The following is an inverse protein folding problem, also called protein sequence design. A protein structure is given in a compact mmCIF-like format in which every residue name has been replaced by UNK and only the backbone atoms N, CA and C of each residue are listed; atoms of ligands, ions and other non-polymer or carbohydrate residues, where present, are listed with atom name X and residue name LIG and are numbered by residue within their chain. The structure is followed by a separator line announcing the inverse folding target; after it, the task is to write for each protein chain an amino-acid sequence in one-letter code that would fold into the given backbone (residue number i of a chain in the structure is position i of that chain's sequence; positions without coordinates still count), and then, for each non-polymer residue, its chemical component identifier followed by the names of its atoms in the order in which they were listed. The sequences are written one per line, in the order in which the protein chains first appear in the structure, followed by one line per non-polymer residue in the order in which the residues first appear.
data_IF_846153315081
#
_entry.id   IF_846153315081
#
_cell.length_a   1.000
_cell.length_b   1.000
_cell.length_c   1.000
_cell.angle_alpha   90.00
_cell.angle_beta   90.00
_cell.angle_gamma   90.00
#
_symmetry.space_group_name_H-M   'P 1'
#
loop_
_entity.id
_entity.type
_entity.pdbx_description
1 polymer ?
#
# COMPACT_ATOMS: atom_id res chain seq x y z
N UNK A 1 33.71 -2.64 -37.47
CA UNK A 1 32.57 -3.08 -38.19
C UNK A 1 31.58 -3.56 -36.76
N UNK A 2 32.23 -4.18 -35.62
CA UNK A 2 31.42 -4.91 -34.71
C UNK A 2 31.20 -4.31 -33.81
N UNK A 3 31.39 -2.60 -33.38
CA UNK A 3 31.18 -1.95 -32.31
C UNK A 3 30.11 -1.48 -32.49
N UNK A 4 29.17 -0.80 -33.71
CA UNK A 4 28.17 -0.27 -33.85
C UNK A 4 26.49 -1.43 -33.78
N UNK A 5 26.98 -3.09 -34.08
CA UNK A 5 25.52 -3.85 -33.63
C UNK A 5 25.42 -4.20 -32.15
N UNK A 6 26.53 -4.12 -31.37
CA UNK A 6 26.57 -4.70 -29.86
C UNK A 6 25.59 -3.63 -29.01
N UNK A 7 26.25 -2.13 -29.22
CA UNK A 7 25.53 -0.88 -28.42
C UNK A 7 23.89 -0.82 -29.05
N UNK A 8 23.33 -1.22 -29.85
CA UNK A 8 22.42 -1.14 -30.73
C UNK A 8 21.46 -2.47 -30.35
N UNK A 9 22.04 -3.67 -29.96
CA UNK A 9 21.69 -4.48 -29.15
C UNK A 9 21.05 -4.77 -27.57
N UNK A 10 21.99 -3.94 -27.09
CA UNK A 10 21.69 -3.41 -25.61
C UNK A 10 20.82 -2.24 -25.27
N UNK A 11 20.74 -0.78 -26.11
CA UNK A 11 19.81 -0.42 -26.34
C UNK A 11 18.35 -0.76 -26.26
N UNK A 12 17.94 -2.03 -27.38
CA UNK A 12 17.25 -2.62 -27.76
C UNK A 12 16.37 -3.32 -26.44
N UNK A 13 17.51 -4.05 -26.07
CA UNK A 13 17.19 -4.97 -24.33
C UNK A 13 16.56 -4.22 -23.61
N UNK A 14 17.32 -3.12 -23.18
CA UNK A 14 17.23 -1.89 -22.00
C UNK A 14 15.38 -1.55 -22.39
N UNK A 15 15.47 -1.03 -23.57
CA UNK A 15 13.81 -0.65 -24.26
C UNK A 15 12.84 -2.00 -23.64
N UNK A 16 12.87 -2.91 -24.05
CA UNK A 16 12.09 -3.91 -23.88
C UNK A 16 11.84 -4.25 -22.06
N UNK A 17 13.08 -4.08 -21.38
CA UNK A 17 13.20 -4.25 -20.28
C UNK A 17 11.99 -3.62 -19.55
N UNK A 18 12.37 -2.35 -19.69
CA UNK A 18 11.45 -0.56 -19.19
C UNK A 18 10.36 -1.22 -19.55
N UNK A 19 9.39 -1.73 -20.50
CA UNK A 19 8.51 -2.36 -21.23
C UNK A 19 7.32 -3.29 -20.31
N UNK A 20 8.19 -3.97 -20.28
CA UNK A 20 8.08 -5.52 -19.01
C UNK A 20 8.19 -5.07 -17.46
N UNK A 21 8.92 -4.06 -17.36
CA UNK A 21 9.02 -3.50 -15.54
C UNK A 21 7.87 -3.12 -15.87
N UNK A 22 7.11 -1.83 -16.52
CA UNK A 22 5.81 -0.95 -16.66
C UNK A 22 5.09 -1.99 -16.83
N UNK A 23 4.61 -3.04 -17.59
CA UNK A 23 3.27 -4.21 -17.52
C UNK A 23 3.38 -4.49 -15.80
N UNK A 24 4.37 -4.77 -15.75
CA UNK A 24 4.71 -6.02 -13.93
C UNK A 24 4.48 -4.95 -12.92
N UNK A 25 4.49 -3.63 -13.03
CA UNK A 25 4.28 -2.46 -12.15
C UNK A 25 2.52 -2.68 -12.39
N UNK A 26 1.97 -2.03 -13.43
CA UNK A 26 0.56 -1.94 -13.55
C UNK A 26 -0.19 -3.68 -13.08
N UNK A 27 0.44 -4.19 -13.53
CA UNK A 27 0.06 -5.30 -12.45
C UNK A 27 -0.06 -5.93 -11.42
N UNK A 28 1.10 -5.24 -10.79
CA UNK A 28 1.18 -5.22 -9.20
C UNK A 28 0.14 -4.44 -8.77
N UNK A 29 -0.08 -3.16 -9.24
CA UNK A 29 -0.73 -2.40 -8.78
C UNK A 29 -2.26 -2.43 -8.76
N UNK A 30 -2.54 -3.22 -9.31
CA UNK A 30 -3.55 -3.84 -10.37
C UNK A 30 -4.47 -5.08 -9.18
N UNK A 31 -3.32 -5.81 -8.42
CA UNK A 31 -3.61 -6.93 -7.60
C UNK A 31 -3.24 -6.40 -6.24
N UNK A 32 -2.30 -5.50 -5.95
CA UNK A 32 -2.13 -5.23 -4.64
C UNK A 32 -3.77 -4.36 -4.22
N UNK A 33 -4.05 -3.85 -5.20
CA UNK A 33 -5.43 -2.91 -4.96
C UNK A 33 -6.46 -3.62 -4.97
N UNK A 34 -6.74 -5.11 -5.68
CA UNK A 34 -7.70 -6.07 -5.13
C UNK A 34 -7.71 -6.73 -4.03
N UNK A 35 -6.69 -7.06 -3.54
CA UNK A 35 -6.47 -7.40 -2.30
C UNK A 35 -6.41 -6.56 -1.30
N UNK A 36 -6.03 -5.26 -1.06
CA UNK A 36 -6.28 -4.50 -0.29
C UNK A 36 -7.88 -4.17 -0.05
N UNK A 37 -8.30 -4.07 -1.46
CA UNK A 37 -9.76 -3.84 -1.24
C UNK A 37 -10.32 -4.87 -0.35
N UNK A 38 -10.07 -6.12 -0.98
CA UNK A 38 -10.75 -7.48 0.29
C UNK A 38 -10.59 -7.45 1.44
N UNK A 39 -9.39 -6.91 1.67
CA UNK A 39 -8.49 -7.75 2.66
C UNK A 39 -7.98 -6.75 3.74
N UNK A 40 -7.64 -5.96 3.06
CA UNK A 40 -6.46 -4.64 3.65
C UNK A 40 -5.48 -5.45 4.02
N UNK A 41 -5.35 -6.10 3.60
CA UNK A 41 -3.51 -6.49 3.31
C UNK A 41 -2.73 -6.71 2.22
N UNK A 42 -1.72 -7.06 1.61
CA UNK A 42 -1.05 -6.95 0.27
C UNK A 42 -0.11 -8.33 0.98
N UNK A 43 0.22 -9.29 1.09
CA UNK A 43 0.72 -10.28 1.70
C UNK A 43 -0.04 -11.85 1.20
N UNK A 44 -0.95 -11.92 0.60
CA UNK A 44 -1.55 -12.86 -0.07
C UNK A 44 -0.41 -13.47 -1.37
N UNK A 45 0.10 -14.70 -1.46
CA UNK A 45 1.09 -15.24 -2.55
C UNK A 45 2.37 -14.37 -2.78
N UNK A 46 2.89 -13.62 -1.86
CA UNK A 46 4.27 -12.94 -1.28
C UNK A 46 4.60 -11.50 -2.42
N UNK A 47 2.93 -10.95 -2.35
CA UNK A 47 2.93 -9.73 -3.53
C UNK A 47 3.46 -8.77 -2.91
N UNK A 48 4.00 -8.29 -1.73
CA UNK A 48 4.68 -7.55 -0.88
C UNK A 48 6.14 -7.90 -1.40
N UNK A 49 6.56 -8.65 -1.70
CA UNK A 49 8.14 -8.98 -2.13
C UNK A 49 8.34 -8.42 -3.60
N UNK A 50 7.31 -9.23 -4.76
CA UNK A 50 6.81 -8.70 -5.69
C UNK A 50 6.59 -7.46 -6.03
N UNK A 51 6.38 -6.76 -4.78
CA UNK A 51 5.90 -4.74 -4.97
C UNK A 51 7.82 -4.40 -4.86
N UNK A 52 8.23 -4.70 -4.03
CA UNK A 52 9.46 -4.37 -3.00
C UNK A 52 10.61 -4.64 -4.41
N UNK A 53 10.27 -5.27 -5.48
CA UNK A 53 11.09 -5.94 -6.71
C UNK A 53 11.12 -4.78 -7.67
N UNK A 54 9.46 -4.50 -8.17
CA UNK A 54 9.39 -3.58 -8.74
C UNK A 54 9.63 -2.32 -8.87
N UNK A 55 9.58 -1.68 -7.48
CA UNK A 55 9.17 -0.63 -7.32
C UNK A 55 10.70 0.14 -7.41
N UNK A 56 11.97 -0.73 -7.82
CA UNK A 56 13.26 -0.44 -7.83
C UNK A 56 13.81 -0.69 -9.11
N UNK A 57 12.77 -1.10 -9.94
CA UNK A 57 12.88 -0.85 -11.65
C UNK A 57 13.06 0.54 -12.60
N UNK A 58 13.58 0.33 -13.68
CA UNK A 58 13.38 1.61 -14.44
C UNK A 58 11.87 1.06 -15.80
N UNK A 59 11.94 2.67 -16.18
CA UNK A 59 10.37 2.01 -16.39
C UNK A 59 10.22 2.63 -17.61
N UNK A 60 9.04 2.69 -18.94
CA UNK A 60 8.59 3.42 -20.22
C UNK A 60 8.28 4.06 -20.03
N UNK A 61 7.02 4.22 -19.10
CA UNK A 61 5.89 5.71 -19.22
C UNK A 61 6.63 7.10 -18.33
N UNK A 62 5.59 7.82 -18.68
CA UNK A 62 5.76 9.07 -17.93
C UNK A 62 6.34 9.01 -16.25
N UNK A 63 7.40 9.57 -16.05
CA UNK A 63 7.77 10.06 -14.51
C UNK A 63 6.18 10.01 -13.82
N UNK A 64 4.96 11.23 -14.14
CA UNK A 64 4.17 11.27 -13.56
C UNK A 64 3.30 9.69 -13.00
N UNK A 65 2.79 8.87 -13.90
CA UNK A 65 2.22 7.79 -14.23
C UNK A 65 3.18 6.74 -13.12
N UNK A 66 4.46 6.63 -13.38
CA UNK A 66 4.72 5.29 -12.48
C UNK A 66 5.12 6.02 -11.37
N UNK A 67 5.24 7.26 -10.95
CA UNK A 67 5.32 7.55 -9.45
C UNK A 67 3.92 7.51 -8.71
N UNK A 68 2.62 8.10 -9.34
CA UNK A 68 1.93 7.77 -9.01
C UNK A 68 1.54 6.32 -8.71
N UNK A 69 1.49 5.15 -9.48
CA UNK A 69 1.36 3.64 -8.86
C UNK A 69 2.37 3.28 -7.82
N UNK A 70 3.52 3.89 -7.80
CA UNK A 70 4.71 3.59 -6.67
C UNK A 70 4.17 3.87 -5.78
N UNK A 71 3.29 5.09 -6.03
CA UNK A 71 3.58 5.67 -4.51
C UNK A 71 2.36 4.77 -3.52
N UNK A 72 1.17 4.76 -4.81
CA UNK A 72 -0.22 3.64 -4.09
C UNK A 72 0.58 2.94 -3.46
N UNK A 73 0.96 1.70 -4.28
CA UNK A 73 2.13 0.76 -3.92
C UNK A 73 2.63 0.86 -2.37
N UNK A 74 3.19 1.77 -2.43
CA UNK A 74 3.87 1.98 -0.58
C UNK A 74 3.03 2.55 0.44
N UNK A 75 2.09 3.05 0.05
CA UNK A 75 1.29 3.72 0.97
C UNK A 75 -0.23 2.25 1.26
N UNK A 76 -0.48 1.28 0.78
CA UNK A 76 -1.19 0.08 0.28
C UNK A 76 -0.53 -0.49 1.70
N UNK A 77 1.23 -0.58 1.68
CA UNK A 77 2.00 -1.44 2.31
C UNK A 77 2.17 -1.23 3.30
N UNK A 78 2.40 0.00 3.75
CA UNK A 78 2.29 0.81 5.02
C UNK A 78 1.17 1.21 5.34
N UNK A 79 0.05 0.77 5.17
CA UNK A 79 -1.47 0.89 5.71
C UNK A 79 -2.03 -0.89 5.99
N UNK A 80 -1.29 -1.86 5.62
CA UNK A 80 -1.20 -3.20 5.66
C UNK A 80 -0.42 -3.20 7.21
N UNK A 81 0.50 -2.42 7.54
CA UNK A 81 1.42 -2.55 8.69
C UNK A 81 1.10 -1.86 9.73
N UNK A 82 0.34 -0.54 9.70
CA UNK A 82 -0.12 0.45 10.10
C UNK A 82 -0.14 0.44 11.67
N UNK A 83 -1.18 -0.91 12.08
CA UNK A 83 -1.23 -1.20 13.43
C UNK A 83 0.00 -1.31 14.04
N UNK A 84 1.38 -2.07 13.42
CA UNK A 84 2.56 -2.20 14.01
C UNK A 84 3.51 -1.19 13.74
N UNK A 85 3.24 -0.29 14.43
CA UNK A 85 4.19 0.91 14.30
C UNK A 85 5.55 1.08 14.64
N UNK A 86 5.69 0.15 15.47
CA UNK A 86 7.70 -0.13 15.68
C UNK A 86 8.12 -0.54 14.06
N UNK A 87 7.43 -1.16 12.86
CA UNK A 87 8.13 -1.75 11.93
C UNK A 87 8.53 -0.16 11.31
N UNK A 88 10.00 -0.51 10.65
CA UNK A 88 10.73 0.98 9.80
C UNK A 88 11.02 0.46 8.56
N UNK A 89 10.27 1.61 7.55
CA UNK A 89 10.33 1.49 5.91
C UNK A 89 11.70 1.99 5.89
N UNK A 90 12.14 3.44 6.35
CA UNK A 90 12.98 3.54 6.49
C UNK A 90 14.25 3.94 7.28
N UNK A 91 15.21 3.69 6.54
CA UNK A 91 17.01 3.28 7.44
C UNK A 91 17.64 3.85 8.14
N UNK A 92 17.33 4.49 9.57
CA UNK A 92 18.09 4.91 9.98
C UNK A 92 17.02 6.25 10.48
N UNK A 93 15.45 6.40 10.49
CA UNK A 93 14.61 6.91 10.19
C UNK A 93 13.91 6.63 11.59
N UNK A 94 13.53 7.28 13.23
CA UNK A 94 12.20 7.51 13.80
C UNK A 94 11.17 7.64 13.49
N UNK A 95 11.09 7.57 12.34
CA UNK A 95 9.53 7.95 12.23
C UNK A 95 8.41 6.75 12.25
N UNK A 96 7.30 6.54 12.85
CA UNK A 96 6.99 5.21 12.87
C UNK A 96 6.16 4.95 10.77
N UNK A 97 5.47 3.32 11.19
CA UNK A 97 4.97 3.41 9.72
C UNK A 97 4.05 4.42 9.24
N UNK A 98 3.21 5.11 9.95
CA UNK A 98 2.16 5.80 9.52
C UNK A 98 2.40 7.40 9.52
N UNK A 99 3.54 7.97 9.60
CA UNK A 99 4.52 9.01 9.80
C UNK A 99 5.03 9.14 8.26
N UNK A 100 5.77 7.49 8.05
CA UNK A 100 6.49 7.57 6.81
C UNK A 100 5.86 7.55 5.73
N UNK A 101 4.43 6.75 5.71
CA UNK A 101 3.19 6.89 4.94
C UNK A 101 2.89 8.24 4.65
N UNK A 102 2.52 9.08 5.50
CA UNK A 102 1.94 10.25 5.44
C UNK A 102 3.23 10.99 4.96
N UNK A 103 4.54 10.82 4.67
CA UNK A 103 5.65 11.74 3.36
C UNK A 103 4.61 11.12 2.16
N UNK A 104 4.90 9.74 1.79
CA UNK A 104 4.54 9.49 0.83
C UNK A 104 3.43 9.49 0.24
N UNK A 105 2.09 9.77 0.83
CA UNK A 105 0.51 10.03 0.89
C UNK A 105 0.58 11.59 0.21
N UNK A 106 1.32 12.50 1.00
CA UNK A 106 1.63 13.98 0.53
C UNK A 106 1.95 14.20 -0.92
N UNK A 107 3.11 13.28 -1.53
CA UNK A 107 3.87 13.12 -2.66
C UNK A 107 2.79 12.83 -4.03
N UNK A 108 2.12 12.14 -3.58
CA UNK A 108 0.77 11.50 -4.02
C UNK A 108 -0.31 12.47 -4.66
N UNK A 109 -0.82 13.33 -3.38
CA UNK A 109 -1.55 14.41 -3.64
C UNK A 109 -0.95 15.79 -4.02
N UNK A 110 0.45 16.16 -4.17
CA UNK A 110 0.93 17.09 -4.81
C UNK A 110 1.10 17.16 -5.93
N UNK A 111 0.66 15.34 -6.75
CA UNK A 111 0.62 15.66 -8.18
C UNK A 111 -0.87 14.66 -8.55
N UNK A 112 -1.72 14.81 -7.41
CA UNK A 112 -2.95 15.02 -8.07
C UNK A 112 -4.20 16.36 -8.01
N UNK A 113 -4.33 16.91 -8.97
CA UNK A 113 -4.56 18.27 -9.40
C UNK A 113 -6.17 18.38 -9.13
N UNK A 114 -6.92 17.35 -9.65
CA UNK A 114 -8.08 17.43 -9.15
C UNK A 114 -8.50 16.23 -7.99
N UNK A 115 -7.47 15.85 -6.96
CA UNK A 115 -7.80 15.52 -5.92
C UNK A 115 -6.92 15.94 -5.03
N UNK A 116 -6.33 16.92 -5.25
CA UNK A 116 -5.46 17.50 -3.91
C UNK A 116 -6.46 18.13 -2.62
N UNK A 117 -7.31 19.03 -2.98
CA UNK A 117 -7.89 19.49 -1.65
C UNK A 117 -8.85 18.31 -1.14
N UNK A 118 -9.61 17.12 -1.56
CA UNK A 118 -9.96 15.55 -0.69
C UNK A 118 -8.44 15.13 -0.34
N UNK A 119 -8.07 15.18 -0.69
CA UNK A 119 -6.44 14.30 -0.48
C UNK A 119 -5.77 15.10 0.52
N UNK A 120 -6.00 16.55 0.96
CA UNK A 120 -5.03 17.42 1.80
C UNK A 120 -6.07 17.12 3.36
N UNK A 121 -7.77 16.88 3.33
CA UNK A 121 -8.42 16.54 4.19
C UNK A 121 -8.38 15.41 4.90
N UNK A 122 -7.41 14.55 4.49
CA UNK A 122 -7.34 13.05 4.92
C UNK A 122 -6.11 13.79 5.96
N UNK A 123 -5.25 14.25 5.41
CA UNK A 123 -3.95 14.86 6.55
C UNK A 123 -4.29 14.33 7.92
N UNK A 124 -4.93 15.28 8.25
CA UNK A 124 -5.49 15.19 9.98
C UNK A 124 -5.44 14.27 10.56
N UNK A 125 -6.52 13.48 9.87
CA UNK A 125 -6.87 11.78 10.08
C UNK A 125 -5.97 10.92 10.29
N UNK A 126 -4.81 10.50 9.38
CA UNK A 126 -3.71 10.36 9.13
C UNK A 126 -2.45 10.17 10.16
N UNK A 127 -2.49 11.90 10.56
CA UNK A 127 -1.73 12.34 11.90
C UNK A 127 -1.91 11.91 13.11
N UNK A 128 -3.75 11.92 13.13
CA UNK A 128 -4.12 11.08 14.61
C UNK A 128 -3.72 9.79 14.52
N UNK A 129 -4.26 9.23 13.57
CA UNK A 129 -4.05 7.48 13.60
C UNK A 129 -2.64 7.08 14.17
N UNK A 130 -1.69 7.90 13.40
CA UNK A 130 -0.37 7.59 13.52
C UNK A 130 -0.21 7.15 14.69
N UNK A 131 -0.68 8.95 16.24
CA UNK A 131 -0.46 8.56 17.01
C UNK A 131 -1.43 7.36 17.97
N UNK A 132 -2.50 7.42 17.32
CA UNK A 132 -3.42 6.14 18.09
C UNK A 132 -3.31 5.41 17.99
N UNK A 133 -2.47 4.25 17.43
CA UNK A 133 -2.00 3.17 17.07
C UNK A 133 -0.87 3.12 18.58
N UNK A 134 0.02 3.42 18.77
CA UNK A 134 0.52 3.66 19.80
C UNK A 134 -0.06 3.63 21.25
N UNK A 135 -1.11 4.21 20.93
CA UNK A 135 -1.87 5.03 22.64
C UNK A 135 -2.78 3.82 22.43
N UNK A 136 -3.37 2.66 21.42
CA UNK A 136 -4.12 1.79 22.01
C UNK A 136 -3.22 0.70 22.41
N UNK A 137 -1.75 0.41 22.00
CA UNK A 137 -0.21 -0.36 22.37
C UNK A 137 0.13 0.12 23.45
N UNK A 138 -0.90 1.27 24.68
CA UNK A 138 -0.57 1.81 25.44
C UNK A 138 0.93 2.08 25.52
N UNK A 139 1.50 2.49 24.61
CA UNK A 139 3.27 3.23 24.62
C UNK A 139 2.54 4.54 24.23
N UNK A 140 2.24 5.39 24.98
CA UNK A 140 2.38 7.18 25.21
C UNK A 140 3.33 7.68 25.03
N UNK A 141 4.33 7.05 25.47
CA UNK A 141 5.84 8.03 25.33
C UNK A 141 5.66 8.62 23.79
N UNK A 142 5.97 7.67 23.19
CA UNK A 142 6.12 7.78 21.55
C UNK A 142 5.25 7.78 21.09
N UNK A 143 3.83 7.79 21.42
CA UNK A 143 2.52 8.70 20.60
C UNK A 143 2.89 10.12 20.74
N UNK A 144 3.13 10.89 22.26
CA UNK A 144 3.51 11.97 22.67
C UNK A 144 4.66 12.32 21.65
N UNK A 145 5.83 11.99 21.68
CA UNK A 145 6.99 12.06 20.62
C UNK A 145 6.46 12.59 19.18
N UNK A 146 5.61 10.98 18.87
CA UNK A 146 4.70 11.52 17.35
C UNK A 146 4.14 12.68 17.49
N UNK A 147 3.10 12.95 18.17
CA UNK A 147 1.94 14.30 18.32
C UNK A 147 3.07 15.63 18.06
N UNK A 148 4.14 15.94 19.02
CA UNK A 148 5.02 16.95 18.75
C UNK A 148 5.68 17.48 17.88
N UNK A 149 6.07 15.84 16.97
CA UNK A 149 6.75 15.99 15.17
C UNK A 149 5.22 16.40 14.62
N UNK A 150 4.12 15.82 14.61
CA UNK A 150 2.81 15.99 14.26
C UNK A 150 2.35 17.14 14.00
N UNK A 151 2.32 18.03 15.19
CA UNK A 151 1.45 19.32 15.81
C UNK A 151 2.77 20.34 16.40
N UNK A 152 3.62 20.67 15.23
CA UNK A 152 4.73 22.22 16.02
C UNK A 152 3.33 23.29 15.93
N UNK A 153 4.52 23.89 17.27
CA UNK A 153 3.50 25.44 17.26
C UNK A 153 2.18 25.87 16.32
N UNK A 154 2.95 25.57 15.36
CA UNK A 154 1.82 26.89 14.52
C UNK A 154 1.06 25.89 13.59
N UNK A 155 0.48 24.61 13.66
CA UNK A 155 0.12 24.06 13.18
C UNK A 155 -1.11 23.49 14.16
N UNK A 156 -1.34 23.80 15.48
CA UNK A 156 -2.47 23.68 16.27
C UNK A 156 -3.64 23.93 16.33
N UNK A 157 -4.41 24.12 15.15
CA UNK A 157 -5.70 25.26 15.03
C UNK A 157 -6.72 24.06 14.00
N UNK A 158 -6.59 22.71 13.86
CA UNK A 158 -7.38 21.91 13.86
C UNK A 158 -8.13 20.95 14.64
N UNK A 159 -9.41 20.56 14.48
CA UNK A 159 -10.20 19.87 15.63
C UNK A 159 -9.83 18.71 16.31
N UNK A 160 -8.99 18.12 15.30
CA UNK A 160 -8.63 16.68 16.00
C UNK A 160 -7.44 16.96 16.99
N UNK A 161 -6.66 18.12 16.53
CA UNK A 161 -5.13 18.26 17.76
C UNK A 161 -6.28 18.20 18.78
N UNK A 162 -7.41 18.72 19.40
CA UNK A 162 -7.79 18.69 20.40
C UNK A 162 -8.08 17.31 21.32
N UNK A 163 -8.55 16.51 20.17
CA UNK A 163 -9.15 15.21 20.85
C UNK A 163 -7.95 14.26 20.90
N UNK A 164 -6.75 14.36 20.18
CA UNK A 164 -5.58 13.66 19.93
C UNK A 164 -4.95 14.02 21.17
N UNK A 165 -4.66 15.56 21.76
CA UNK A 165 -4.34 15.80 23.14
C UNK A 165 -4.78 15.35 24.31
N UNK A 166 -6.01 15.33 23.70
CA UNK A 166 -7.03 14.68 25.22
C UNK A 166 -7.05 13.30 25.48
N UNK A 167 -6.66 12.02 24.24
CA UNK A 167 -6.42 10.97 24.36
C UNK A 167 -5.16 10.82 25.08
N UNK A 168 -3.88 11.59 24.66
CA UNK A 168 -2.55 11.34 25.37
C UNK A 168 -2.53 11.71 26.46
N UNK A 169 -3.37 12.84 26.98
CA UNK A 169 -3.36 13.11 28.45
C UNK A 169 -4.24 11.66 29.16
N UNK A 170 -5.25 11.27 28.47
CA UNK A 170 -5.95 10.68 29.64
C UNK A 170 -4.57 9.38 29.88
N UNK A 171 -3.77 8.79 29.18
CA UNK A 171 -3.21 7.83 29.16
C UNK A 171 -3.64 6.17 29.57
N UNK A 172 -4.77 6.08 28.40
CA UNK A 172 -6.01 5.29 28.51
C UNK A 172 -5.98 4.09 27.64
N UNK A 173 -5.45 3.75 27.01
CA UNK A 173 -4.97 2.76 26.47
C UNK A 173 -6.66 2.44 25.71
N UNK A 174 -7.93 2.71 26.59
CA UNK A 174 -9.35 2.06 26.03
C UNK A 174 -10.23 3.49 26.29
N UNK A 175 -9.38 4.24 26.16
CA UNK A 175 -10.21 5.64 25.66
C UNK A 175 -11.52 5.57 25.30
N UNK A 176 -12.31 6.32 25.21
CA UNK A 176 -13.83 5.73 24.32
C UNK A 176 -13.62 6.50 23.08
N UNK A 177 -12.77 6.92 22.81
CA UNK A 177 -12.61 8.12 21.40
C UNK A 177 -11.89 6.72 20.93
N UNK A 178 -10.71 6.33 21.44
CA UNK A 178 -10.02 5.02 20.63
C UNK A 178 -10.67 3.91 20.59
N UNK A 179 -12.06 3.55 21.21
CA UNK A 179 -12.67 2.61 20.62
C UNK A 179 -13.97 3.08 19.59
N UNK A 180 -14.65 3.92 19.62
CA UNK A 180 -15.64 4.14 18.51
C UNK A 180 -14.79 4.73 17.27
N UNK A 181 -13.09 4.99 17.25
CA UNK A 181 -12.25 4.91 15.77
C UNK A 181 -11.54 4.44 15.88
N UNK A 182 -12.04 3.35 15.59
CA UNK A 182 -10.75 2.03 15.36
C UNK A 182 -10.28 2.28 14.02
N UNK A 183 -8.86 1.51 14.01
CA UNK A 183 -8.23 1.42 12.77
C UNK A 183 -8.56 1.21 11.63
N UNK A 184 -9.42 -0.07 11.36
CA UNK A 184 -10.13 -0.35 10.40
C UNK A 184 -11.17 0.45 9.79
N UNK A 185 -11.74 1.30 10.99
CA UNK A 185 -12.14 2.64 10.30
C UNK A 185 -11.78 3.93 9.25
N UNK A 186 -10.29 4.03 10.08
CA UNK A 186 -9.59 4.63 9.28
C UNK A 186 -8.92 4.08 7.98
N UNK A 187 -8.65 3.23 8.01
CA UNK A 187 -8.08 2.61 6.98
C UNK A 187 -9.44 2.58 5.74
N UNK A 188 -10.58 1.86 6.17
CA UNK A 188 -11.91 1.77 5.43
C UNK A 188 -11.93 3.74 4.79
N UNK A 189 -12.03 4.70 5.87
CA UNK A 189 -12.27 6.18 5.30
C UNK A 189 -11.18 6.29 4.60
N UNK A 190 -10.16 5.74 4.22
CA UNK A 190 -8.57 6.21 3.49
C UNK A 190 -8.66 5.88 2.07
N UNK A 191 -9.34 4.32 2.19
CA UNK A 191 -9.57 3.51 1.15
C UNK A 191 -10.13 4.14 0.07
N UNK A 192 -11.68 5.05 0.34
CA UNK A 192 -12.80 5.51 -0.39
C UNK A 192 -11.40 6.60 -1.07
N UNK A 193 -10.70 7.37 -0.70
CA UNK A 193 -9.87 7.89 -1.31
C UNK A 193 -8.93 7.64 -2.15
N UNK A 194 -8.04 6.60 -1.67
CA UNK A 194 -7.47 5.83 -2.80
C UNK A 194 -7.88 5.27 -3.94
N UNK A 195 -9.07 4.69 -3.62
CA UNK A 195 -10.09 4.24 -4.51
C UNK A 195 -10.56 5.10 -6.20
N UNK A 196 -10.37 6.64 -5.44
CA UNK A 196 -11.03 7.35 -7.02
C UNK A 196 -9.36 7.43 -7.46
N UNK A 197 -8.28 7.36 -6.93
CA UNK A 197 -6.87 7.69 -7.45
C UNK A 197 -6.76 6.28 -8.13
N UNK A 198 -6.76 4.87 -8.34
CA UNK A 198 -6.94 3.71 -8.81
C UNK A 198 -8.04 3.82 -9.68
N UNK A 199 -8.44 4.31 -9.74
CA UNK A 199 -9.77 4.02 -10.79
C UNK A 199 -9.41 5.34 -12.22
N UNK A 200 -8.37 6.04 -11.97
CA UNK A 200 -7.95 6.41 -12.99
C UNK A 200 -6.82 5.40 -13.73
N UNK A 201 -6.38 4.60 -13.19
CA UNK A 201 -5.17 3.47 -14.02
C UNK A 201 -6.46 2.79 -15.36
N UNK A 202 -5.78 2.72 -16.32
CA UNK A 202 -6.32 0.98 -16.51
C UNK A 202 -5.84 -0.12 -16.42
N UNK A 203 -6.75 -1.04 -17.24
CA UNK A 203 -6.44 -2.47 -16.90
C UNK A 203 -5.17 -3.11 -16.99
N UNK A 204 -4.35 -3.56 -16.31
CA UNK A 204 -3.07 -4.09 -17.02
C UNK A 204 -2.83 -4.75 -18.13
N UNK A 205 -2.06 -4.80 -18.76
CA UNK A 205 -1.70 -5.64 -20.22
C UNK A 205 -1.92 -6.87 -20.66
N UNK A 206 -0.65 -7.38 -19.12
CA UNK A 206 -1.15 -8.29 -18.77
C UNK A 206 -2.05 -9.27 -18.08
N UNK A 207 -3.16 -8.38 -17.49
CA UNK A 207 -4.25 -9.31 -17.31
C UNK A 207 -5.15 -9.14 -18.69
N UNK A 208 -5.24 -8.44 -19.16
CA UNK A 208 -6.46 -8.44 -20.42
C UNK A 208 -5.45 -9.41 -21.29
N UNK A 209 -4.57 -9.60 -21.63
CA UNK A 209 -3.98 -11.10 -22.02
C UNK A 209 -4.37 -12.21 -21.33
N UNK A 210 -3.91 -12.72 -20.24
CA UNK A 210 -4.59 -13.47 -19.44
C UNK A 210 -5.91 -13.93 -19.33
N UNK A 211 -6.54 -12.70 -19.33
CA UNK A 211 -8.60 -12.89 -19.72
C UNK A 211 -8.88 -13.67 -21.00
N UNK A 212 -7.74 -12.69 -22.11
CA UNK A 212 -8.47 -13.32 -23.33
C UNK A 212 -8.02 -14.53 -24.19
N UNK A 213 -6.56 -15.19 -23.13
CA UNK A 213 -6.02 -16.26 -22.96
C UNK A 213 -7.19 -17.51 -22.35
N UNK A 214 -7.97 -17.58 -21.42
CA UNK A 214 -8.59 -17.90 -20.64
C UNK A 214 -9.59 -17.90 -21.46
N UNK A 215 -10.59 -17.24 -22.05
CA UNK A 215 -11.54 -17.46 -22.79
C UNK A 215 -11.77 -17.47 -23.96
N UNK A 216 -10.57 -18.20 -24.62
CA UNK A 216 -10.01 -18.80 -25.94
C UNK A 216 -9.73 -20.30 -25.60
N UNK A 217 -9.68 -20.79 -24.15
CA UNK A 217 -9.17 -21.64 -23.77
C UNK A 217 -9.79 -22.19 -22.76
N UNK A 218 -10.86 -23.03 -23.20
CA UNK A 218 -11.84 -23.95 -22.48
C UNK A 218 -11.21 -24.66 -21.93
N UNK A 219 -10.07 -24.27 -20.83
CA UNK A 219 -9.37 -25.60 -20.08
C UNK A 219 -9.48 -25.22 -18.96
N UNK A 220 -10.13 -26.52 -17.64
CA UNK A 220 -10.10 -26.04 -15.99
C UNK A 220 -8.83 -25.72 -15.81
N UNK A 221 -7.96 -25.08 -15.07
CA UNK A 221 -7.15 -24.49 -14.11
C UNK A 221 -7.26 -25.79 -12.97
N UNK A 222 -7.53 -26.72 -13.11
CA UNK A 222 -7.13 -27.48 -11.23
C UNK A 222 -6.90 -27.77 -10.34
N UNK A 223 -7.56 -26.57 -9.63
CA UNK A 223 -6.54 -26.10 -8.62
C UNK A 223 -5.78 -27.89 -8.00
N UNK A 224 -4.68 -27.77 -7.87
CA UNK A 224 -3.57 -29.34 -7.24
C UNK A 224 -4.39 -28.50 -5.57
N UNK A 225 -5.69 -29.02 -4.86
CA UNK A 225 -6.03 -29.22 -3.76
C UNK A 225 -5.57 -30.54 -2.93
N UNK A 226 -5.12 -30.53 -1.87
CA UNK A 226 -4.16 -31.62 -1.31
C UNK A 226 -5.48 -32.68 -1.09
N UNK A 227 -5.14 -34.06 -1.43
CA UNK A 227 -6.55 -35.09 -0.47
C UNK A 227 -5.17 -35.61 -0.58
N UNK A 228 -4.66 -35.83 1.00
CA UNK A 228 -3.78 -37.19 1.43
C UNK A 228 -5.08 -38.26 1.34
N UNK A 229 -4.23 -39.20 1.37
CA UNK A 229 -4.69 -40.74 1.54
C UNK A 229 -5.81 -40.47 2.68
N UNK A 230 -6.38 -41.54 2.46
CA UNK A 230 -6.94 -42.54 3.57
C UNK A 230 -7.65 -44.07 3.07
N UNK A 231 -6.74 -44.82 2.79
CA UNK A 231 -7.17 -46.03 2.98
C UNK A 231 -7.40 -46.68 3.90
N UNK A 232 -8.97 -46.79 3.82
CA UNK A 232 -9.69 -47.69 4.39
C UNK A 232 -9.82 -49.29 3.79
N UNK A 233 -8.80 -50.42 4.10
CA UNK A 233 -9.22 -51.69 3.40
C UNK A 233 -10.82 -52.39 4.71
N UNK A 234 -11.64 -52.97 3.93
CA UNK A 234 -12.50 -54.57 4.79
C UNK A 234 -12.67 -54.93 3.52
N UNK A 235 -12.05 -56.70 4.27
CA UNK A 235 -11.56 -57.27 3.57
C UNK A 235 -13.38 -58.08 3.17
N UNK A 236 -13.46 -59.06 1.69
CA UNK A 236 -14.64 -59.58 1.38
C UNK A 236 -15.18 -60.69 1.97
N UNK A 237 -16.30 -60.90 1.51
CA UNK A 237 -16.91 -62.43 1.50
C UNK A 237 -16.62 -63.13 0.31
#
# INVERSE_FOLDING_TARGET
MAGHDVVHVDQKHSKVSCVLNTWILDWACHTAWLEFHESRSVDKESLRDLIQGVICRSFLKSQRYVRQKVRLLMILCRLADGEDYDIQYTFNSDLTVLEDMLNVFRCLIAEEDDLAEEGNSQIPSIKAEAVFVCCRQNDFKTANEIFKRQWPKEERNDNIYAVVKDVIKSKNPKHQYLKDYTYQFFVNSLAVYLEKIYRQFDLPYIYMVAESFIESSEAPFTSVGSNGNNSSQETPA
#
